data_IF_598165038834
#
_entry.id   IF_598165038834
#
_cell.length_a   1.000
_cell.length_b   1.000
_cell.length_c   1.000
_cell.angle_alpha   90.00
_cell.angle_beta   90.00
_cell.angle_gamma   90.00
#
_symmetry.space_group_name_H-M   'P 1'
#
loop_
_entity.id
_entity.type
_entity.pdbx_description
1 polymer ?
#
# COMPACT_ATOMS: atom_id res chain seq x y z
N UNK A 1 -2.43 -10.58 -12.60
CA UNK A 1 -3.05 -10.10 -11.59
C UNK A 1 -2.86 -8.70 -11.25
N UNK A 2 -3.31 -7.59 -10.93
CA UNK A 2 -3.36 -6.45 -10.55
C UNK A 2 -3.40 -5.87 -9.26
N UNK A 3 -2.63 -4.68 -8.63
CA UNK A 3 -2.50 -4.21 -7.51
C UNK A 3 -3.27 -3.23 -7.24
N UNK A 4 -3.92 -2.99 -6.26
CA UNK A 4 -5.31 -1.56 -6.38
C UNK A 4 -4.93 -1.07 -4.87
N UNK A 5 -4.32 -0.27 -5.43
CA UNK A 5 -3.19 0.96 -4.25
C UNK A 5 -4.87 2.03 -3.83
N UNK A 6 -4.80 2.46 -2.45
CA UNK A 6 -6.02 3.11 -2.13
C UNK A 6 -4.75 4.73 -1.10
N UNK A 7 -5.76 5.65 -1.74
CA UNK A 7 -5.07 7.13 -1.62
C UNK A 7 -5.51 7.82 -0.42
N UNK A 8 -4.65 8.22 0.28
CA UNK A 8 -5.53 9.27 1.38
C UNK A 8 -6.47 8.63 2.35
N UNK A 9 -5.90 7.52 2.80
CA UNK A 9 -6.98 6.42 3.81
C UNK A 9 -7.01 6.39 5.50
N UNK A 10 -5.78 7.49 5.74
CA UNK A 10 -5.23 7.86 6.87
C UNK A 10 -5.58 9.36 7.28
N UNK A 11 -6.19 9.77 8.33
CA UNK A 11 -6.72 11.09 8.25
C UNK A 11 -5.09 12.00 8.91
N UNK A 12 -4.11 11.53 9.55
CA UNK A 12 -2.67 12.18 9.81
C UNK A 12 -2.35 12.06 8.72
N UNK A 13 -2.06 11.02 7.88
CA UNK A 13 -1.18 11.09 6.54
C UNK A 13 -1.68 12.07 5.61
N UNK A 14 -2.90 12.30 5.44
CA UNK A 14 -3.55 13.13 4.95
C UNK A 14 -3.49 14.60 5.21
N UNK A 15 -3.53 14.60 6.36
CA UNK A 15 -2.89 16.09 6.76
C UNK A 15 -1.50 16.35 6.83
N UNK A 16 -0.41 15.71 7.16
CA UNK A 16 0.72 15.61 6.40
C UNK A 16 0.98 16.08 5.04
N UNK A 17 -0.17 15.57 4.32
CA UNK A 17 0.32 15.76 3.09
C UNK A 17 -0.53 17.51 2.55
N UNK A 18 -0.95 18.10 3.61
CA UNK A 18 -2.04 18.82 3.35
C UNK A 18 -3.43 18.74 2.58
N UNK A 19 -3.61 17.46 2.85
CA UNK A 19 -4.71 17.59 1.87
C UNK A 19 -6.21 16.74 2.85
N UNK A 20 -7.47 17.16 2.70
CA UNK A 20 -8.55 16.10 3.37
C UNK A 20 -8.89 15.02 2.83
N UNK A 21 -9.82 14.40 3.84
CA UNK A 21 -10.61 13.20 3.35
C UNK A 21 -11.17 13.48 2.30
N UNK A 22 -11.22 12.65 1.26
CA UNK A 22 -12.46 12.57 0.48
C UNK A 22 -13.93 12.14 0.93
N UNK A 23 -14.22 11.90 0.58
CA UNK A 23 -16.10 11.33 0.99
C UNK A 23 -15.97 10.12 0.28
N UNK A 24 -15.21 9.68 -1.04
CA UNK A 24 -14.95 8.28 -0.99
C UNK A 24 -14.17 7.93 -1.47
N UNK A 25 -13.14 6.31 -1.22
CA UNK A 25 -12.12 5.84 -2.07
C UNK A 25 -11.76 6.07 -3.07
N UNK A 26 -10.10 6.94 -2.80
CA UNK A 26 -9.19 7.43 -4.28
C UNK A 26 -8.56 6.14 -4.27
N UNK A 27 -8.65 5.33 -5.83
CA UNK A 27 -7.95 4.20 -6.09
C UNK A 27 -6.99 4.38 -6.85
N UNK A 28 -5.88 3.90 -7.41
CA UNK A 28 -5.02 3.74 -8.60
C UNK A 28 -4.91 2.44 -8.72
N UNK A 29 -3.81 1.87 -9.84
CA UNK A 29 -3.50 0.51 -9.94
C UNK A 29 -1.81 0.43 -10.26
N UNK A 30 -1.52 -0.55 -10.01
CA UNK A 30 -0.25 -0.83 -10.56
C UNK A 30 0.02 -2.15 -11.31
N UNK A 31 0.41 -2.27 -12.39
CA UNK A 31 0.83 -3.46 -12.84
C UNK A 31 1.65 -4.06 -12.31
N UNK A 32 1.51 -5.91 -12.43
CA UNK A 32 2.57 -7.08 -12.16
C UNK A 32 3.68 -6.54 -12.36
N UNK A 33 4.05 -6.03 -12.78
CA UNK A 33 5.39 -5.71 -13.45
C UNK A 33 6.13 -4.56 -12.04
N UNK A 34 5.22 -4.08 -11.36
CA UNK A 34 5.92 -2.96 -10.19
C UNK A 34 6.21 -3.95 -9.06
N UNK A 35 5.43 -4.80 -9.06
CA UNK A 35 6.24 -6.06 -7.94
C UNK A 35 7.89 -6.14 -8.02
N UNK A 36 8.70 -6.03 -6.69
CA UNK A 36 9.97 -5.98 -6.46
C UNK A 36 9.51 -7.91 -6.68
N UNK A 37 10.78 -8.94 -7.20
CA UNK A 37 11.09 -10.10 -7.09
C UNK A 37 11.48 -10.33 -5.59
N UNK A 38 10.94 -11.78 -5.27
CA UNK A 38 11.52 -12.73 -3.79
C UNK A 38 12.72 -12.32 -3.68
N UNK A 39 12.95 -11.46 -2.74
CA UNK A 39 14.77 -11.44 -2.05
C UNK A 39 15.25 -10.93 -2.90
N UNK A 40 14.55 -9.80 -3.94
CA UNK A 40 15.81 -8.96 -4.38
C UNK A 40 15.54 -7.39 -3.97
N UNK A 41 16.69 -6.70 -3.87
CA UNK A 41 16.98 -5.29 -3.34
C UNK A 41 15.79 -4.58 -3.75
N UNK A 42 15.46 -3.20 -3.13
CA UNK A 42 15.07 -2.22 -4.26
C UNK A 42 16.21 -1.17 -4.90
N UNK A 43 16.20 -1.16 -6.16
CA UNK A 43 17.15 -0.11 -6.61
C UNK A 43 16.16 1.18 -6.96
N UNK A 44 17.01 1.89 -6.59
CA UNK A 44 16.74 3.30 -6.79
C UNK A 44 16.79 3.44 -8.22
N UNK A 45 15.73 4.36 -8.70
CA UNK A 45 15.53 4.76 -10.38
C UNK A 45 16.20 5.61 -10.57
N UNK A 46 17.14 6.15 -11.75
CA UNK A 46 17.51 6.97 -12.33
C UNK A 46 16.70 8.35 -12.81
N UNK A 47 15.12 8.11 -12.67
CA UNK A 47 14.70 9.16 -13.03
C UNK A 47 13.81 10.09 -12.30
N UNK A 48 14.39 9.89 -10.62
CA UNK A 48 13.58 10.33 -9.83
C UNK A 48 14.36 10.63 -8.64
N UNK A 49 14.60 11.99 -8.25
CA UNK A 49 15.48 12.61 -6.85
C UNK A 49 15.03 11.89 -5.62
N UNK A 50 13.47 11.69 -5.28
CA UNK A 50 12.85 11.53 -4.12
C UNK A 50 11.97 10.75 -4.09
N UNK A 51 12.64 9.32 -4.12
CA UNK A 51 11.75 8.38 -3.63
C UNK A 51 11.28 8.03 -2.37
N UNK A 52 9.93 7.71 -1.83
CA UNK A 52 9.44 7.42 -0.82
C UNK A 52 9.04 6.60 -0.34
N UNK A 53 8.64 5.75 1.07
CA UNK A 53 8.57 4.51 1.49
C UNK A 53 7.13 4.92 1.76
N UNK A 54 5.95 3.99 1.39
CA UNK A 54 4.68 4.42 2.40
C UNK A 54 4.42 3.17 2.34
N UNK A 55 4.29 2.61 3.35
CA UNK A 55 3.99 1.02 4.60
C UNK A 55 2.41 1.07 4.32
N UNK A 56 1.75 -0.08 4.26
CA UNK A 56 0.42 -0.44 3.87
C UNK A 56 0.25 -1.93 3.82
N UNK A 57 -0.62 -2.01 5.00
CA UNK A 57 -1.74 -3.59 4.78
C UNK A 57 -2.27 -3.81 3.32
N UNK A 58 -2.05 -4.85 3.40
CA UNK A 58 -2.13 -5.66 1.88
C UNK A 58 -2.90 -6.75 2.27
N UNK A 59 -4.14 -6.66 1.46
CA UNK A 59 -4.87 -7.55 1.42
C UNK A 59 -5.06 -8.46 0.02
N UNK A 60 -4.85 -9.69 0.00
CA UNK A 60 -5.06 -10.33 -1.18
C UNK A 60 -6.74 -11.14 -1.30
N UNK A 61 -6.71 -10.90 -2.69
CA UNK A 61 -8.63 -11.29 -2.76
C UNK A 61 -8.37 -12.69 -3.36
N UNK A 62 -9.00 -13.47 -2.86
CA UNK A 62 -9.66 -15.00 -3.38
C UNK A 62 -10.56 -15.48 -3.77
N UNK A 63 -11.46 -13.99 -4.14
CA UNK A 63 -13.20 -14.52 -5.07
C UNK A 63 -13.10 -13.75 -6.41
N UNK A 64 -13.56 -13.95 -7.09
CA UNK A 64 -13.59 -13.38 -8.31
C UNK A 64 -15.19 -12.25 -7.73
N UNK A 65 -15.19 -11.48 -8.48
CA UNK A 65 -16.45 -10.34 -7.82
C UNK A 65 -16.11 -9.39 -8.83
N UNK A 66 -17.87 -8.77 -8.85
CA UNK A 66 -17.98 -7.32 -9.71
C UNK A 66 -19.03 -6.67 -8.87
N UNK A 67 -19.33 -5.60 -8.69
CA UNK A 67 -20.74 -4.71 -7.83
C UNK A 67 -20.86 -5.76 -6.68
N UNK A 68 -19.72 -5.69 -6.02
CA UNK A 68 -19.47 -6.74 -4.23
C UNK A 68 -20.47 -5.30 -3.40
N UNK A 69 -21.50 -5.77 -3.17
CA UNK A 69 -21.87 -5.35 -1.67
C UNK A 69 -21.08 -5.71 -0.26
N UNK A 70 -21.35 -4.47 0.31
CA UNK A 70 -20.12 -4.47 1.75
C UNK A 70 -20.18 -5.34 2.98
N UNK A 71 -21.79 -6.18 2.67
CA UNK A 71 -22.15 -7.02 3.43
C UNK A 71 -21.56 -8.07 3.49
N UNK A 72 -21.62 -8.77 2.18
CA UNK A 72 -20.28 -9.81 1.64
C UNK A 72 -18.69 -9.61 1.47
N UNK A 73 -18.16 -8.34 1.06
CA UNK A 73 -17.07 -8.33 1.04
C UNK A 73 -16.08 -8.99 1.89
N UNK A 74 -16.45 -9.44 3.01
CA UNK A 74 -15.39 -10.73 4.29
C UNK A 74 -15.21 -11.78 3.27
N UNK A 75 -16.33 -12.17 2.41
CA UNK A 75 -16.04 -13.69 1.33
C UNK A 75 -15.15 -13.03 0.39
N UNK A 76 -14.63 -12.19 0.14
CA UNK A 76 -13.65 -11.90 -1.24
C UNK A 76 -12.09 -12.02 -0.12
N UNK A 77 -11.88 -12.23 0.78
CA UNK A 77 -10.28 -11.68 1.60
C UNK A 77 -10.70 -12.43 2.93
N UNK A 78 -9.39 -13.55 2.75
CA UNK A 78 -9.37 -13.89 4.57
C UNK A 78 -7.52 -13.70 4.61
N UNK A 79 -6.76 -13.28 3.70
CA UNK A 79 -5.31 -13.66 4.44
C UNK A 79 -4.99 -11.63 4.01
N UNK A 80 -4.20 -11.11 5.25
CA UNK A 80 -3.66 -10.11 5.19
C UNK A 80 -1.82 -10.10 4.97
N UNK A 81 -1.27 -9.41 4.56
CA UNK A 81 0.20 -9.08 4.86
C UNK A 81 0.86 -7.62 4.92
N UNK A 82 1.70 -6.86 4.61
CA UNK A 82 2.26 -5.76 4.50
C UNK A 82 3.14 -5.44 2.82
N UNK A 83 3.25 -4.46 2.86
CA UNK A 83 3.87 -3.97 1.68
C UNK A 83 4.46 -2.48 1.84
N UNK A 84 5.10 -2.37 0.70
CA UNK A 84 5.20 -0.40 0.48
C UNK A 84 5.07 -0.47 -0.96
N UNK A 85 4.09 0.75 -0.78
CA UNK A 85 4.25 1.51 -1.97
C UNK A 85 5.08 2.54 -2.12
N UNK A 86 6.22 2.18 -3.09
CA UNK A 86 7.15 3.24 -3.35
C UNK A 86 6.56 4.38 -4.05
N UNK A 87 7.10 5.35 -3.96
CA UNK A 87 6.05 7.14 -4.61
C UNK A 87 7.37 7.66 -5.06
N UNK A 88 7.61 8.10 -6.14
CA UNK A 88 8.52 9.10 -6.99
C UNK A 88 7.70 10.45 -6.28
N UNK A 89 7.79 10.98 -5.53
CA UNK A 89 7.25 12.27 -4.67
C UNK A 89 7.48 13.51 -5.57
N UNK A 90 8.60 13.86 -6.07
CA UNK A 90 8.78 14.69 -7.05
C UNK A 90 8.09 14.35 -8.38
N UNK A 91 7.55 13.43 -8.92
CA UNK A 91 6.86 13.15 -10.05
C UNK A 91 5.42 13.32 -9.71
N UNK A 92 5.05 12.67 -8.58
CA UNK A 92 4.16 12.70 -7.75
C UNK A 92 3.16 14.48 -7.84
N UNK A 93 3.91 15.18 -7.36
CA UNK A 93 4.14 16.46 -7.35
C UNK A 93 3.77 17.81 -8.40
N UNK A 94 4.75 16.84 -9.75
CA UNK A 94 4.69 17.77 -10.65
C UNK A 94 3.32 16.70 -11.90
N UNK A 95 2.39 15.68 -11.39
CA UNK A 95 1.42 15.24 -11.97
C UNK A 95 0.20 15.74 -11.24
N UNK A 96 0.15 16.10 -10.07
CA UNK A 96 -0.53 16.72 -9.01
C UNK A 96 -1.03 18.15 -9.56
N UNK A 97 -0.03 19.19 -9.94
CA UNK A 97 0.27 20.69 -10.63
C UNK A 97 -0.18 20.96 -11.84
N UNK A 98 -0.35 19.23 -12.94
CA UNK A 98 -0.76 19.39 -13.99
C UNK A 98 -1.93 18.45 -14.31
N UNK A 99 -2.66 18.22 -13.30
CA UNK A 99 -3.60 17.24 -13.61
C UNK A 99 -3.44 15.87 -14.36
N UNK A 100 -2.37 15.58 -14.06
CA UNK A 100 -1.97 14.27 -14.83
C UNK A 100 -1.79 13.10 -14.28
N UNK A 101 -2.44 12.08 -15.04
CA UNK A 101 -2.25 10.47 -14.40
C UNK A 101 -0.82 10.24 -13.36
N UNK A 102 -1.08 9.40 -12.16
CA UNK A 102 -0.29 9.43 -11.75
C UNK A 102 0.70 7.85 -11.71
N UNK A 103 1.06 7.44 -12.97
CA UNK A 103 1.54 6.14 -13.88
C UNK A 103 2.80 6.00 -13.20
N UNK A 104 3.48 7.36 -13.76
CA UNK A 104 4.91 7.68 -13.80
C UNK A 104 5.41 7.59 -12.25
N UNK A 105 4.73 8.28 -11.33
CA UNK A 105 5.00 8.38 -9.66
C UNK A 105 4.56 7.33 -9.18
N UNK A 106 3.29 6.38 -9.45
CA UNK A 106 3.23 5.21 -8.84
C UNK A 106 3.15 3.66 -9.32
N UNK A 107 3.41 3.88 -10.54
CA UNK A 107 3.41 2.08 -11.17
C UNK A 107 4.70 1.93 -12.23
N UNK A 108 5.46 2.70 -11.55
CA UNK A 108 6.65 2.31 -12.25
C UNK A 108 7.44 0.64 -12.01
N UNK A 109 8.52 0.46 -12.71
CA UNK A 109 8.78 -1.43 -12.17
C UNK A 109 9.11 -1.23 -10.75
N UNK A 110 9.19 -1.98 -10.19
CA UNK A 110 10.01 -2.70 -8.63
C UNK A 110 8.92 -1.61 -7.56
N UNK A 111 8.03 -0.58 -8.39
CA UNK A 111 7.53 0.05 -6.93
C UNK A 111 6.31 -0.08 -5.92
N UNK A 112 6.47 -1.30 -5.77
CA UNK A 112 5.50 -2.30 -4.81
C UNK A 112 6.69 -3.47 -4.27
N UNK A 113 6.39 -3.81 -3.06
CA UNK A 113 7.13 -4.68 -1.88
C UNK A 113 5.79 -5.48 -1.41
N UNK A 114 6.04 -6.62 -1.50
CA UNK A 114 5.20 -7.22 -0.88
C UNK A 114 5.45 -8.47 0.38
N UNK A 115 5.46 -8.49 1.23
CA UNK A 115 6.14 -8.88 2.38
C UNK A 115 5.74 -10.75 1.55
N UNK A 116 6.38 -11.67 2.22
CA UNK A 116 5.93 -12.77 2.01
C UNK A 116 4.92 -13.85 3.42
N UNK A 117 5.19 -12.77 4.07
CA UNK A 117 3.85 -13.96 4.93
C UNK A 117 2.60 -13.37 5.17
N UNK A 118 1.63 -13.83 4.88
CA UNK A 118 0.19 -13.37 5.16
C UNK A 118 -0.55 -13.94 6.08
N UNK A 119 -1.40 -13.73 7.11
CA UNK A 119 -1.71 -13.91 8.00
C UNK A 119 -3.21 -14.09 8.20
N UNK A 120 -4.00 -15.06 8.92
CA UNK A 120 -5.27 -15.28 8.82
C UNK A 120 -6.18 -14.12 9.20
N UNK A 121 -6.78 -13.02 8.47
CA UNK A 121 -7.24 -12.31 9.46
C UNK A 121 -8.15 -12.35 10.51
N UNK A 122 -8.72 -13.43 10.23
CA UNK A 122 -9.58 -14.16 11.43
C UNK A 122 -8.58 -14.34 13.25
N UNK A 123 -7.63 -14.67 12.58
CA UNK A 123 -6.65 -14.80 13.63
C UNK A 123 -6.41 -14.14 14.63
N UNK A 124 -6.24 -12.90 13.99
CA UNK A 124 -5.58 -11.41 14.25
C UNK A 124 -6.81 -10.85 15.47
N UNK A 125 -6.56 -10.68 16.66
CA UNK A 125 -7.58 -10.42 17.43
C UNK A 125 -7.07 -8.53 17.63
N UNK A 126 -5.77 -7.82 17.46
CA UNK A 126 -5.79 -6.99 16.61
C UNK A 126 -4.21 -6.46 15.67
N UNK A 127 -4.57 -6.11 14.62
CA UNK A 127 -3.65 -5.46 13.29
C UNK A 127 -3.26 -4.19 13.78
N UNK A 128 -1.78 -4.21 13.89
CA UNK A 128 -1.07 -3.22 14.19
C UNK A 128 -0.03 -3.62 13.05
N UNK A 129 0.55 -2.26 12.48
CA UNK A 129 1.91 -2.64 11.60
C UNK A 129 2.88 -1.14 11.58
N UNK A 130 3.86 -1.64 11.61
CA UNK A 130 4.71 -0.77 11.92
C UNK A 130 6.31 -0.52 10.70
N UNK A 131 7.08 0.28 10.35
CA UNK A 131 8.38 0.07 9.52
C UNK A 131 9.19 0.61 10.10
N UNK A 132 10.43 -0.10 10.29
CA UNK A 132 11.65 0.82 10.84
C UNK A 132 12.38 1.37 9.84
N UNK A 133 13.05 2.02 9.30
CA UNK A 133 13.95 2.73 8.59
C UNK A 133 15.42 2.53 9.37
N UNK A 134 16.58 1.69 9.09
CA UNK A 134 17.67 2.23 9.77
C UNK A 134 17.65 0.94 11.32
N UNK A 135 17.00 0.38 11.90
CA UNK A 135 16.26 0.28 12.96
C UNK A 135 15.52 1.22 13.88
N UNK A 136 15.45 2.37 13.18
CA UNK A 136 14.15 3.41 13.92
C UNK A 136 12.72 3.28 13.14
N UNK A 137 11.63 2.90 14.30
CA UNK A 137 10.62 2.98 13.85
C UNK A 137 10.01 4.57 12.87
N UNK A 138 9.57 4.20 11.82
CA UNK A 138 9.18 5.82 11.03
C UNK A 138 8.06 5.82 10.80
N UNK A 139 7.35 4.84 10.75
CA UNK A 139 5.24 4.52 10.46
C UNK A 139 5.16 3.53 11.30
N UNK A 140 4.28 3.98 12.01
CA UNK A 140 3.47 2.87 13.13
C UNK A 140 1.58 3.19 12.97
N UNK A 141 0.64 2.34 12.56
CA UNK A 141 -0.72 2.46 12.67
C UNK A 141 -1.20 1.26 13.09
N UNK A 142 -2.72 1.41 13.20
CA UNK A 142 -3.48 0.13 13.39
C UNK A 142 -4.38 -0.23 11.93
N UNK A 143 -4.85 -0.72 12.08
CA UNK A 143 -6.14 -1.26 10.83
C UNK A 143 -7.59 -0.73 11.15
N UNK A 144 -7.30 -0.42 12.23
CA UNK A 144 -8.97 0.90 13.11
C UNK A 144 -8.73 1.90 12.55
N UNK A 145 -7.20 2.51 12.34
CA UNK A 145 -7.69 3.44 11.88
C UNK A 145 -7.70 4.30 10.39
N UNK A 146 -7.97 3.26 9.52
CA UNK A 146 -8.39 3.50 8.23
C UNK A 146 -9.78 4.30 8.48
N UNK A 147 -9.66 5.07 7.32
CA UNK A 147 -10.92 5.91 7.18
C UNK A 147 -12.14 5.31 6.33
N UNK A 148 -11.52 4.44 5.24
CA UNK A 148 -12.27 3.45 4.59
C UNK A 148 -11.87 1.66 4.91
N UNK A 149 -12.61 1.31 5.70
CA UNK A 149 -12.17 -0.73 6.11
C UNK A 149 -12.16 -1.26 4.52
N UNK A 150 -11.09 -2.55 4.39
CA UNK A 150 -11.26 -2.94 3.61
C UNK A 150 -12.33 -3.29 3.06
N UNK A 151 -13.59 -3.75 3.76
CA UNK A 151 -15.40 -4.37 3.29
C UNK A 151 -15.60 -3.06 2.24
N UNK A 152 -15.22 -1.73 2.58
CA UNK A 152 -16.07 -0.72 2.17
C UNK A 152 -14.58 -0.22 0.75
N UNK A 153 -13.62 -0.83 0.99
CA UNK A 153 -12.54 -0.67 -0.49
C UNK A 153 -13.08 -1.60 -1.41
N UNK A 154 -13.49 -2.61 -1.04
CA UNK A 154 -14.13 -3.95 -1.83
C UNK A 154 -15.19 -3.44 -2.58
N UNK A 155 -16.21 -3.30 -1.60
CA UNK A 155 -17.31 -2.89 -2.38
C UNK A 155 -17.26 -1.84 -3.27
N UNK A 156 -16.92 -0.56 -2.89
CA UNK A 156 -16.10 0.58 -3.62
C UNK A 156 -15.92 -0.01 -5.01
N UNK A 157 -14.81 -0.29 -4.86
CA UNK A 157 -13.48 -0.69 -6.20
C UNK A 157 -13.70 -1.24 -7.03
N UNK A 158 -14.95 -2.57 -6.30
CA UNK A 158 -15.71 -3.57 -7.38
C UNK A 158 -16.86 -3.15 -8.47
N UNK A 159 -17.31 -1.81 -7.75
CA UNK A 159 -18.28 -1.26 -8.96
C UNK A 159 -17.61 -1.03 -10.23
N UNK A 160 -16.53 -0.59 -10.59
CA UNK A 160 -15.58 0.23 -11.35
C UNK A 160 -14.91 -1.16 -11.90
N UNK A 161 -14.37 -2.40 -11.49
CA UNK A 161 -13.58 -3.00 -11.80
C UNK A 161 -13.55 -4.58 -10.97
N UNK A 162 -13.57 -5.36 -11.85
CA UNK A 162 -13.88 -7.11 -11.90
C UNK A 162 -12.65 -7.14 -10.61
N UNK A 163 -13.08 -7.56 -9.21
CA UNK A 163 -11.66 -8.40 -8.29
C UNK A 163 -11.97 -9.99 -8.91
N UNK A 164 -10.11 -10.15 -8.96
CA UNK A 164 -9.96 -11.31 -9.47
C UNK A 164 -9.18 -12.01 -8.21
N UNK A 165 -9.08 -13.36 -8.21
CA UNK A 165 -8.17 -14.10 -7.21
C UNK A 165 -7.11 -13.73 -7.48
N UNK A 166 -6.19 -13.59 -6.20
CA UNK A 166 -4.48 -12.98 -6.25
C UNK A 166 -4.49 -11.19 -6.79
N UNK A 167 -5.40 -10.95 -6.96
CA UNK A 167 -5.39 -9.32 -6.67
C UNK A 167 -5.05 -9.11 -5.52
N UNK A 168 -4.30 -7.81 -5.69
CA UNK A 168 -3.70 -7.15 -4.50
C UNK A 168 -4.55 -5.89 -3.83
N UNK A 169 -4.84 -5.34 -2.90
CA UNK A 169 -5.29 -4.01 -2.14
C UNK A 169 -4.61 -4.12 -1.30
N UNK A 170 -3.91 -2.69 -1.56
CA UNK A 170 -2.83 -2.02 -0.73
C UNK A 170 -3.99 -0.88 0.08
N UNK A 171 -3.98 -0.83 1.12
CA UNK A 171 -5.22 0.17 2.08
C UNK A 171 -4.67 1.56 2.32
N UNK A 172 -3.73 1.76 2.10
CA UNK A 172 -2.83 2.91 1.86
C UNK A 172 -2.23 3.49 3.27
N UNK A 173 -1.65 4.10 3.71
CA UNK A 173 -0.43 4.34 4.73
C UNK A 173 -0.56 5.57 5.31
N UNK A 174 -0.32 5.28 6.96
CA UNK A 174 0.20 6.47 7.88
C UNK A 174 1.11 7.26 7.68
N UNK A 175 1.26 8.12 8.79
CA UNK A 175 1.73 9.91 8.53
C UNK A 175 3.13 9.06 8.74
N UNK A 176 4.18 9.47 8.80
CA UNK A 176 5.50 9.31 8.82
C UNK A 176 6.23 8.47 7.36
N UNK A 177 5.60 8.90 6.31
CA UNK A 177 6.32 8.83 5.13
C UNK A 177 8.04 9.39 4.75
N UNK A 178 8.29 9.10 4.11
CA UNK A 178 10.02 9.94 3.90
C UNK A 178 10.96 9.04 2.82
N UNK A 179 11.83 10.07 2.27
CA UNK A 179 12.65 9.37 1.62
C UNK A 179 13.59 8.38 2.04
N UNK A 180 14.23 7.02 0.77
CA UNK A 180 14.74 6.39 0.79
C UNK A 180 16.25 7.23 0.27
N UNK A 181 17.35 6.36 0.70
CA UNK A 181 18.74 6.44 0.28
C UNK A 181 19.30 5.41 -0.41
N UNK A 182 20.49 4.76 -1.16
CA UNK A 182 21.19 4.11 -0.90
C UNK A 182 21.87 3.29 -0.20
N UNK A 183 21.97 2.13 0.29
CA UNK A 183 22.46 2.16 1.86
C UNK A 183 21.32 2.20 2.84
N UNK A 184 19.78 2.71 3.09
CA UNK A 184 19.10 2.24 3.62
C UNK A 184 18.43 0.78 3.80
N UNK A 185 17.90 0.44 4.83
CA UNK A 185 17.63 -0.83 5.15
C UNK A 185 15.52 -0.49 6.02
N UNK A 186 15.00 -1.21 4.81
CA UNK A 186 13.58 -1.48 5.72
C UNK A 186 13.06 -2.73 6.07
N UNK A 187 12.82 -2.50 7.09
CA UNK A 187 11.72 -3.59 8.15
C UNK A 187 10.34 -3.25 8.31
N UNK A 188 9.15 -4.39 7.82
CA UNK A 188 8.20 -4.03 7.92
C UNK A 188 7.85 -4.78 8.97
N UNK A 189 6.51 -4.85 9.77
CA UNK A 189 5.95 -5.84 10.98
C UNK A 189 4.39 -5.45 11.04
N UNK A 190 3.78 -7.06 11.42
CA UNK A 190 2.73 -6.71 11.95
C UNK A 190 2.46 -7.32 13.14
N UNK A 191 2.31 -6.47 14.37
CA UNK A 191 2.11 -6.59 15.99
C UNK A 191 3.83 -6.91 15.98
N UNK A 192 4.23 -7.88 16.33
CA UNK A 192 5.85 -8.11 16.82
C UNK A 192 5.91 -8.90 15.98
N UNK A 193 6.03 -9.75 14.59
CA UNK A 193 6.18 -9.87 13.83
C UNK A 193 6.62 -9.60 12.17
N UNK A 194 8.13 -9.94 11.94
CA UNK A 194 8.97 -8.97 10.90
C UNK A 194 8.26 -10.14 9.68
N UNK A 195 7.35 -8.80 8.81
CA UNK A 195 6.74 -9.77 7.71
C UNK A 195 8.05 -9.17 6.33
N UNK A 196 8.96 -8.62 6.16
CA UNK A 196 9.86 -8.41 5.47
C UNK A 196 11.18 -7.68 5.77
N UNK A 197 12.63 -7.10 4.94
CA UNK A 197 13.42 -6.93 5.47
C UNK A 197 14.03 -6.33 3.60
N UNK A 198 14.20 -5.62 3.43
CA UNK A 198 14.33 -4.52 2.09
C UNK A 198 15.88 -3.85 2.15
N UNK A 199 16.64 -3.82 1.41
CA UNK A 199 18.10 -2.98 1.13
C UNK A 199 17.39 -2.41 0.25
N UNK A 200 18.04 -0.77 0.38
CA UNK A 200 17.60 0.02 -0.83
C UNK A 200 18.99 0.07 -1.82
N UNK A 201 19.19 0.02 -2.91
CA UNK A 201 20.86 0.09 -3.62
C UNK A 201 20.21 0.89 -5.05
#
# INVERSE_FOLDING_TARGET
MKIICIGRNYVEHAKEMGKSITKDPIFFLKPDSSLIAKKQPFFLPDFSDDIHYEVELVYKIKKVGKSIDSVFSKDYYDKVGLGIDFTARDLQAKCKSNGHPWEIAKSFDQSALVGEDFFDVNSLKELNFSLSKNGETVQKSNANEMVFSIDQIISYVSKFITLKIGDLIFTGTPSGVGSVRIGDKLEGFINKERVFSLNIK
#
